data_IF_266934713880
#
_entry.id   IF_266934713880
#
_cell.length_a   1.000
_cell.length_b   1.000
_cell.length_c   1.000
_cell.angle_alpha   90.00
_cell.angle_beta   90.00
_cell.angle_gamma   90.00
#
_symmetry.space_group_name_H-M   'P 1'
#
loop_
_entity.id
_entity.type
_entity.pdbx_description
1 polymer ?
#
# COMPACT_ATOMS: atom_id res chain seq x y z
N UNK A 1 4.13 -15.76 4.15
CA UNK A 1 3.97 -14.94 2.77
C UNK A 1 4.61 -13.62 3.30
N UNK A 2 5.94 -13.09 2.82
CA UNK A 2 6.16 -11.91 3.55
C UNK A 2 6.12 -11.18 1.82
N UNK A 3 5.72 -9.98 2.51
CA UNK A 3 5.73 -9.29 1.11
C UNK A 3 6.28 -7.84 1.51
N UNK A 4 6.90 -7.24 0.39
CA UNK A 4 7.31 -6.00 0.47
C UNK A 4 6.49 -4.73 -0.08
N UNK A 5 5.69 -3.63 1.25
CA UNK A 5 5.41 -2.54 0.85
C UNK A 5 6.09 -1.65 0.74
N UNK A 6 5.81 -1.07 -0.36
CA UNK A 6 7.09 0.49 -0.64
C UNK A 6 6.30 1.88 -0.45
N UNK A 7 6.67 2.17 0.56
CA UNK A 7 6.01 3.68 1.02
C UNK A 7 6.92 5.04 0.40
N UNK A 8 5.81 5.74 0.29
CA UNK A 8 6.19 6.53 -0.58
C UNK A 8 6.48 7.98 0.23
N UNK A 9 7.69 9.12 -0.11
CA UNK A 9 8.24 9.89 0.92
C UNK A 9 6.79 10.62 1.91
N UNK A 10 5.46 10.48 1.17
CA UNK A 10 5.07 11.95 2.05
C UNK A 10 4.12 11.00 3.25
N UNK A 11 3.97 9.43 2.98
CA UNK A 11 3.25 8.15 3.78
C UNK A 11 5.01 7.75 5.13
N UNK A 12 5.70 8.01 4.88
CA UNK A 12 7.30 7.78 5.81
C UNK A 12 6.92 8.04 7.06
N UNK A 13 6.39 9.15 7.70
CA UNK A 13 6.67 9.71 8.98
C UNK A 13 5.27 8.98 9.62
N UNK A 14 4.48 7.76 8.44
CA UNK A 14 3.54 6.83 9.43
C UNK A 14 4.21 5.24 9.87
N UNK A 15 5.29 5.42 8.95
CA UNK A 15 5.78 4.12 9.25
C UNK A 15 7.26 4.40 9.27
N UNK A 16 7.20 5.26 10.86
CA UNK A 16 8.71 5.49 11.26
C UNK A 16 9.93 5.69 10.23
N UNK A 17 9.95 6.08 9.52
CA UNK A 17 10.46 7.02 7.84
C UNK A 17 11.34 5.69 7.40
N UNK A 18 10.49 4.04 7.39
CA UNK A 18 10.76 3.22 6.69
C UNK A 18 10.05 3.44 4.78
N UNK A 19 11.09 3.49 3.83
CA UNK A 19 10.57 3.26 2.86
C UNK A 19 10.21 1.78 2.59
N UNK A 20 10.59 0.77 3.13
CA UNK A 20 10.00 -0.53 2.80
C UNK A 20 9.36 -1.27 4.20
N UNK A 21 8.27 -1.86 4.13
CA UNK A 21 7.83 -2.34 5.49
C UNK A 21 7.44 -3.62 4.96
N UNK A 22 7.54 -4.66 5.57
CA UNK A 22 7.13 -6.52 5.27
C UNK A 22 5.94 -6.82 6.08
N UNK A 23 5.01 -7.00 5.02
CA UNK A 23 3.93 -7.78 5.96
C UNK A 23 3.46 -9.13 5.05
N UNK A 24 2.94 -9.56 6.15
CA UNK A 24 2.38 -11.06 5.83
C UNK A 24 1.19 -11.02 5.77
N UNK A 25 0.26 -11.30 4.60
CA UNK A 25 -1.45 -11.17 3.76
C UNK A 25 -1.50 -11.84 3.26
N UNK A 26 -2.61 -12.58 2.42
CA UNK A 26 -3.29 -13.24 1.47
C UNK A 26 -3.63 -12.30 0.43
N UNK A 27 -4.13 -11.80 0.77
CA UNK A 27 -4.58 -10.24 -0.56
C UNK A 27 -4.04 -8.71 -0.52
N UNK A 28 -3.89 -7.91 -1.17
CA UNK A 28 -4.05 -6.53 -1.08
C UNK A 28 -4.40 -5.79 0.04
N UNK A 29 -5.89 -6.18 0.16
CA UNK A 29 -6.96 -5.64 1.42
C UNK A 29 -6.46 -6.29 2.29
N UNK A 30 -6.27 -7.31 2.82
CA UNK A 30 -5.61 -8.11 4.22
C UNK A 30 -4.32 -7.38 4.27
N UNK A 31 -2.83 -7.06 3.39
CA UNK A 31 -2.14 -6.17 3.79
C UNK A 31 -2.57 -5.27 4.14
N UNK A 32 -3.44 -4.24 3.73
CA UNK A 32 -3.52 -3.16 4.56
C UNK A 32 -4.36 -2.81 5.44
N UNK A 33 -5.06 -3.93 5.66
CA UNK A 33 -5.23 -4.12 7.04
C UNK A 33 -4.51 -4.56 8.36
N UNK A 34 -3.05 -5.47 7.87
CA UNK A 34 -1.97 -5.43 8.73
C UNK A 34 -1.31 -4.52 8.49
N UNK A 35 -0.98 -3.65 7.78
CA UNK A 35 -0.13 -2.70 7.87
C UNK A 35 -0.74 -1.19 8.10
N UNK A 36 -2.09 -1.24 8.39
CA UNK A 36 -2.83 0.07 9.41
C UNK A 36 -3.08 -0.05 10.47
N UNK A 37 -2.61 -1.39 11.02
CA UNK A 37 -2.55 -2.24 12.60
C UNK A 37 -1.39 -1.93 13.16
N UNK A 38 -0.26 -2.25 12.12
CA UNK A 38 0.95 -2.14 12.80
C UNK A 38 1.43 -0.64 12.97
N UNK A 39 0.94 0.18 11.93
CA UNK A 39 0.97 1.38 11.26
C UNK A 39 -0.14 2.60 11.72
N UNK A 40 -0.97 2.67 12.51
CA UNK A 40 -2.41 3.61 12.70
C UNK A 40 -1.90 4.78 12.43
N UNK A 41 -0.66 5.65 12.08
CA UNK A 41 -0.64 6.68 10.95
C UNK A 41 -1.38 6.50 9.61
N UNK A 42 -1.25 5.54 8.94
CA UNK A 42 -1.54 5.47 7.82
C UNK A 42 -3.06 5.24 7.38
N UNK A 43 -4.18 5.11 8.53
CA UNK A 43 -5.48 4.89 8.52
C UNK A 43 -5.71 6.85 8.16
N UNK A 44 -6.44 6.61 6.50
CA UNK A 44 -6.82 7.57 6.03
C UNK A 44 -6.01 8.28 5.14
N UNK A 45 -4.69 7.84 4.88
CA UNK A 45 -4.13 8.41 4.23
C UNK A 45 -4.28 7.32 2.88
N UNK A 46 -3.94 6.29 2.94
CA UNK A 46 -4.20 5.23 1.82
C UNK A 46 -5.57 4.95 1.58
N UNK A 47 -6.19 4.52 2.76
CA UNK A 47 -7.34 4.14 2.30
C UNK A 47 -8.61 4.80 3.20
N UNK A 48 -9.76 5.30 2.73
CA UNK A 48 -10.51 5.81 3.47
C UNK A 48 -11.51 4.98 4.66
N UNK A 49 -12.22 5.65 5.50
CA UNK A 49 -13.39 4.92 6.65
C UNK A 49 -13.82 3.89 5.96
N UNK A 50 -14.16 3.61 5.35
CA UNK A 50 -14.67 2.19 4.08
C UNK A 50 -13.89 1.36 4.08
N UNK A 51 -13.12 1.46 4.12
CA UNK A 51 -11.71 0.50 3.73
C UNK A 51 -11.63 0.65 1.74
N UNK A 52 -12.15 1.73 1.33
CA UNK A 52 -11.82 2.04 0.17
C UNK A 52 -10.32 2.77 -0.21
N UNK A 53 -9.31 2.26 -1.54
CA UNK A 53 -8.38 2.94 -2.00
C UNK A 53 -9.01 4.77 -1.84
N UNK A 54 -8.21 5.58 -1.55
CA UNK A 54 -8.49 6.63 -2.00
C UNK A 54 -8.36 7.17 -3.40
N UNK A 55 -9.07 8.16 -3.96
CA UNK A 55 -8.85 8.43 -5.45
C UNK A 55 -7.49 9.33 -5.87
N UNK A 56 -6.86 9.28 -4.81
CA UNK A 56 -5.51 10.16 -5.24
C UNK A 56 -4.20 9.30 -4.48
N UNK A 57 -4.30 7.96 -4.61
CA UNK A 57 -3.50 6.77 -4.41
C UNK A 57 -3.68 5.60 -4.87
N UNK A 58 -2.69 5.51 -6.03
CA UNK A 58 -3.08 4.04 -6.75
C UNK A 58 -1.78 3.20 -6.14
N UNK A 59 -2.56 2.00 -6.18
CA UNK A 59 -1.67 0.84 -5.50
C UNK A 59 -1.36 -0.23 -7.00
N UNK A 60 -0.01 -0.63 -6.74
CA UNK A 60 0.89 -1.47 -7.59
C UNK A 60 1.07 -2.64 -7.39
N UNK A 61 0.94 -4.15 -7.72
CA UNK A 61 1.40 -5.10 -7.21
C UNK A 61 2.43 -5.55 -8.18
N UNK A 62 3.76 -5.68 -7.80
CA UNK A 62 4.80 -6.03 -8.96
C UNK A 62 4.82 -5.35 -10.07
N UNK A 63 4.83 -4.04 -10.72
CA UNK A 63 4.25 -2.99 -11.87
C UNK A 63 3.11 -2.87 -12.09
N UNK A 64 1.90 -3.90 -11.93
CA UNK A 64 0.71 -3.36 -12.42
C UNK A 64 -0.15 -3.45 -11.53
N UNK A 65 -1.09 -2.51 -11.71
CA UNK A 65 -2.05 -1.71 -11.39
C UNK A 65 -3.11 -2.62 -10.67
N UNK A 66 -3.33 -2.51 -9.32
CA UNK A 66 -4.56 -3.07 -8.95
C UNK A 66 -5.76 -3.23 -9.30
N UNK A 67 -6.18 -2.06 -9.87
CA UNK A 67 -7.52 -1.67 -10.63
C UNK A 67 -7.42 -2.65 -11.94
N UNK A 68 -6.58 -2.83 -12.42
CA UNK A 68 -6.50 -3.73 -13.98
C UNK A 68 -6.60 -5.19 -13.41
N UNK A 69 -6.50 -6.10 -12.11
CA UNK A 69 -6.68 -6.86 -11.21
C UNK A 69 -7.75 -7.02 -11.03
N UNK A 70 -7.74 -7.57 -8.99
CA UNK A 70 -9.08 -7.78 -8.69
C UNK A 70 -9.46 -6.60 -7.30
N UNK A 71 -8.88 -5.84 -7.68
CA UNK A 71 -8.51 -4.20 -6.73
C UNK A 71 -7.69 -5.00 -5.48
N UNK A 72 -8.39 -4.70 -4.36
CA UNK A 72 -8.06 -5.17 -2.91
C UNK A 72 -8.31 -6.73 -2.75
N UNK A 73 -8.70 -7.62 -3.47
CA UNK A 73 -9.17 -8.71 -3.46
C UNK A 73 -7.80 -9.52 -4.31
N UNK A 74 -7.31 -8.83 -4.72
CA UNK A 74 -5.57 -9.47 -5.63
C UNK A 74 -4.86 -10.07 -4.75
N UNK A 75 -4.92 -11.62 -5.03
CA UNK A 75 -3.74 -12.72 -4.18
C UNK A 75 -2.64 -11.99 -3.88
N UNK A 76 -2.23 -12.41 -3.02
CA UNK A 76 -0.94 -12.37 -3.11
C UNK A 76 0.17 -13.28 -3.12
N UNK A 77 1.56 -13.42 -3.21
CA UNK A 77 2.36 -14.50 -3.15
C UNK A 77 3.53 -14.02 -2.58
N UNK A 78 4.11 -14.97 -1.68
CA UNK A 78 5.45 -14.63 -1.26
C UNK A 78 6.63 -13.88 -1.82
N UNK A 79 7.23 -12.90 -1.63
CA UNK A 79 8.17 -12.52 -2.17
C UNK A 79 7.76 -11.24 -3.44
N UNK A 80 6.19 -10.81 -3.13
CA UNK A 80 5.52 -9.82 -4.22
C UNK A 80 5.81 -8.74 -3.32
N UNK A 81 6.30 -7.78 -4.67
CA UNK A 81 6.29 -6.11 -4.05
C UNK A 81 4.90 -5.07 -4.25
N UNK A 82 4.22 -4.29 -3.10
CA UNK A 82 2.78 -3.90 -3.45
C UNK A 82 3.95 -2.20 -3.17
N UNK A 83 3.41 -1.29 -4.05
CA UNK A 83 3.68 -0.30 -4.06
C UNK A 83 2.43 0.98 -3.60
N UNK A 84 2.72 1.72 -3.17
CA UNK A 84 1.67 2.95 -2.78
C UNK A 84 1.94 4.10 -3.50
N UNK A 85 1.84 5.12 -4.62
CA UNK A 85 2.02 5.72 -5.32
C UNK A 85 0.84 6.70 -4.68
N UNK A 86 0.82 7.91 -4.97
CA UNK A 86 0.03 8.80 -4.71
C UNK A 86 0.14 9.91 -5.92
N UNK A 87 -1.31 10.05 -6.08
CA UNK A 87 -1.47 10.60 -7.47
C UNK A 87 -0.87 11.96 -7.79
N UNK A 88 -0.59 12.72 -6.82
CA UNK A 88 0.25 13.86 -7.17
C UNK A 88 1.90 13.63 -7.16
N UNK A 89 2.37 12.57 -7.16
CA UNK A 89 4.16 12.31 -6.72
C UNK A 89 4.47 12.73 -8.33
N UNK A 90 3.54 13.96 -8.58
CA UNK A 90 4.87 14.41 -9.95
C UNK A 90 5.21 15.56 -9.37
N UNK A 91 5.79 16.06 -8.85
CA UNK A 91 7.04 16.73 -7.97
C UNK A 91 8.26 16.53 -7.93
N UNK A 92 8.50 17.64 -9.26
CA UNK A 92 9.66 18.03 -9.56
C UNK A 92 11.27 17.74 -8.76
N UNK A 93 12.19 17.07 -9.86
CA UNK A 93 13.57 17.14 -9.26
C UNK A 93 14.30 18.49 -9.15
#
# INVERSE_FOLDING_TARGET
MAVTVYIPTPFRRATSNRDRVEVSAATVGGLFDELERAHPGLKGLVRGDGGEVHRHVNIYLNNEAIEALQGLLTPLKDGDEVAIIPALAGGAL
#
